data_IF_859069827150
#
_entry.id   IF_859069827150
#
_cell.length_a   1.000
_cell.length_b   1.000
_cell.length_c   1.000
_cell.angle_alpha   90.00
_cell.angle_beta   90.00
_cell.angle_gamma   90.00
#
_symmetry.space_group_name_H-M   'P 1'
#
loop_
_entity.id
_entity.type
_entity.pdbx_description
1 polymer ?
#
# COMPACT_ATOMS: atom_id res chain seq x y z
N UNK A 1 12.48 8.66 -14.93
CA UNK A 1 11.27 8.50 -15.66
C UNK A 1 10.81 9.80 -15.41
N UNK A 2 9.49 10.12 -15.27
CA UNK A 2 8.67 11.41 -14.51
C UNK A 2 9.52 12.54 -14.43
N UNK A 3 10.42 12.20 -13.46
CA UNK A 3 11.29 12.91 -12.46
C UNK A 3 11.82 13.86 -13.75
N UNK A 4 12.09 13.30 -14.67
CA UNK A 4 13.37 14.43 -15.95
C UNK A 4 12.36 15.10 -16.91
N UNK A 5 10.96 14.68 -16.92
CA UNK A 5 10.22 15.63 -17.59
C UNK A 5 9.83 16.75 -17.30
N UNK A 6 9.73 17.94 -17.60
CA UNK A 6 9.01 19.52 -17.59
C UNK A 6 7.45 19.32 -17.04
N UNK A 7 7.32 19.15 -16.25
CA UNK A 7 5.82 18.89 -16.05
C UNK A 7 4.99 20.57 -16.15
N UNK A 8 3.97 20.52 -16.95
CA UNK A 8 3.36 21.91 -16.20
C UNK A 8 2.99 22.12 -14.62
N UNK A 9 3.74 23.34 -14.41
CA UNK A 9 2.70 23.03 -12.76
C UNK A 9 1.43 23.83 -13.31
N UNK A 10 0.20 22.92 -12.30
CA UNK A 10 -0.95 23.51 -12.27
C UNK A 10 -1.39 23.99 -10.79
N UNK A 11 -1.82 24.57 -10.69
CA UNK A 11 -2.07 25.21 -9.19
C UNK A 11 -3.25 24.24 -8.15
N UNK A 12 -4.21 23.70 -9.46
CA UNK A 12 -4.93 22.86 -8.51
C UNK A 12 -4.44 21.30 -8.39
N UNK A 13 -3.40 21.41 -8.84
CA UNK A 13 -2.97 19.72 -8.11
C UNK A 13 -2.22 20.48 -7.16
N UNK A 14 -2.47 19.32 -5.64
CA UNK A 14 -1.97 19.78 -4.48
C UNK A 14 -1.08 18.60 -4.50
N UNK A 15 -1.13 17.43 -4.51
CA UNK A 15 -0.01 16.74 -4.66
C UNK A 15 -0.23 15.81 -5.74
N UNK A 16 1.85 15.78 -6.11
CA UNK A 16 2.08 15.63 -7.45
C UNK A 16 2.99 14.55 -7.91
N UNK A 17 3.66 13.77 -9.17
CA UNK A 17 4.32 12.83 -8.83
C UNK A 17 5.56 13.21 -8.20
N UNK A 18 5.87 14.70 -8.10
CA UNK A 18 6.70 15.12 -7.04
C UNK A 18 7.17 14.57 -5.92
N UNK A 19 6.19 14.27 -4.87
CA UNK A 19 6.22 14.06 -3.54
C UNK A 19 6.09 12.70 -3.63
N UNK A 20 5.87 11.68 -4.49
CA UNK A 20 5.89 10.50 -4.39
C UNK A 20 5.22 10.21 -3.69
N UNK A 21 4.01 11.02 -2.49
CA UNK A 21 2.83 10.07 -2.41
C UNK A 21 2.26 8.87 -2.92
N UNK A 22 1.50 8.00 -2.13
CA UNK A 22 0.70 7.10 -2.75
C UNK A 22 -0.22 7.11 -4.35
N UNK A 23 -1.25 8.20 -4.19
CA UNK A 23 -1.96 9.04 -4.97
C UNK A 23 -2.32 10.39 -4.91
N UNK A 24 -2.00 10.46 -6.46
CA UNK A 24 -2.75 12.11 -7.12
C UNK A 24 -3.93 13.27 -6.41
N UNK A 25 -3.83 13.82 -6.18
CA UNK A 25 -4.81 14.85 -5.21
C UNK A 25 -4.90 16.33 -6.04
N UNK A 26 -5.88 16.38 -7.07
CA UNK A 26 -6.65 17.42 -7.92
C UNK A 26 -7.62 18.24 -6.99
N UNK A 27 -7.55 19.77 -6.66
CA UNK A 27 -8.47 20.30 -6.46
C UNK A 27 -9.58 20.89 -7.00
N UNK A 28 -10.88 20.49 -6.66
CA UNK A 28 -12.34 20.86 -7.63
C UNK A 28 -12.83 22.57 -6.84
N UNK A 29 -12.88 22.25 -5.84
CA UNK A 29 -12.98 23.65 -5.05
C UNK A 29 -12.52 23.82 -3.96
N UNK A 30 -13.05 24.84 -2.69
CA UNK A 30 -12.96 24.83 -1.11
C UNK A 30 -12.79 23.53 -0.68
N UNK A 31 -13.80 22.69 -0.89
CA UNK A 31 -13.88 21.68 0.11
C UNK A 31 -14.21 20.40 -0.80
N UNK A 32 -14.11 20.18 -1.59
CA UNK A 32 -13.39 18.89 -2.29
C UNK A 32 -12.25 18.88 -3.34
N UNK A 33 -11.25 17.79 -3.16
CA UNK A 33 -10.46 17.56 -4.06
C UNK A 33 -10.91 15.83 -4.60
N UNK A 34 -10.49 15.65 -6.05
CA UNK A 34 -10.28 14.03 -6.41
C UNK A 34 -8.72 13.52 -5.71
N UNK A 35 -9.18 12.10 -5.34
CA UNK A 35 -7.87 11.18 -4.95
C UNK A 35 -8.18 10.54 -6.36
N UNK A 36 -6.52 10.20 -7.03
CA UNK A 36 -6.30 9.56 -8.13
C UNK A 36 -5.23 8.59 -8.13
N UNK A 37 -5.56 7.62 -8.18
CA UNK A 37 -5.00 6.50 -8.18
C UNK A 37 -4.83 5.58 -9.38
N UNK A 38 -3.99 5.00 -9.81
CA UNK A 38 -3.59 3.88 -10.57
C UNK A 38 -2.80 2.46 -10.47
N UNK A 39 -3.30 1.61 -10.36
CA UNK A 39 -2.00 -0.05 -9.75
C UNK A 39 -2.53 -1.08 -10.14
N UNK A 40 -1.93 -1.83 -10.88
CA UNK A 40 -2.35 -3.36 -11.34
C UNK A 40 -0.93 -3.96 -11.90
N UNK A 41 -0.88 -5.49 -11.11
CA UNK A 41 0.03 -6.14 -11.32
C UNK A 41 -0.62 -7.29 -11.06
N UNK A 42 0.73 -8.66 -11.70
CA UNK A 42 0.04 -9.89 -12.19
C UNK A 42 -0.48 -10.92 -10.98
N UNK A 43 -0.57 -11.73 -11.18
CA UNK A 43 -1.17 -13.01 -10.32
C UNK A 43 -0.36 -13.64 -9.02
N UNK A 44 -0.88 -12.85 -7.57
CA UNK A 44 0.33 -13.36 -6.32
C UNK A 44 -0.43 -14.76 -5.69
N UNK A 45 -1.71 -15.15 -6.41
CA UNK A 45 -1.97 -16.86 -5.67
C UNK A 45 -2.82 -17.48 -7.18
N UNK A 46 -3.02 -18.43 -6.68
CA UNK A 46 -3.75 -19.32 -7.74
C UNK A 46 -4.86 -19.36 -7.62
N UNK A 47 -5.60 -18.94 -7.21
CA UNK A 47 -7.36 -18.89 -6.68
C UNK A 47 -7.92 -17.49 -7.58
N UNK A 48 -8.12 -17.72 -8.65
CA UNK A 48 -8.68 -15.83 -9.80
C UNK A 48 -9.45 -15.12 -8.82
N UNK A 49 -10.50 -15.70 -8.21
CA UNK A 49 -11.54 -14.83 -7.46
C UNK A 49 -10.58 -14.33 -6.30
N UNK A 50 -9.76 -14.77 -5.52
CA UNK A 50 -8.81 -14.19 -4.71
C UNK A 50 -8.20 -13.06 -5.07
N UNK A 51 -7.31 -13.54 -6.29
CA UNK A 51 -6.72 -12.66 -6.95
C UNK A 51 -7.27 -11.46 -7.28
N UNK A 52 -8.23 -11.52 -8.07
CA UNK A 52 -9.34 -10.61 -7.76
C UNK A 52 -9.77 -9.53 -6.74
N UNK A 53 -10.04 -10.21 -5.76
CA UNK A 53 -10.36 -9.36 -4.17
C UNK A 53 -8.70 -8.50 -4.06
N UNK A 54 -7.69 -9.60 -3.94
CA UNK A 54 -6.74 -8.44 -3.59
C UNK A 54 -5.93 -7.42 -4.47
N UNK A 55 -6.56 -8.02 -5.87
CA UNK A 55 -6.02 -6.49 -6.58
C UNK A 55 -6.77 -4.85 -6.30
N UNK A 56 -8.06 -5.39 -6.05
CA UNK A 56 -9.09 -4.39 -6.01
C UNK A 56 -8.92 -3.89 -4.59
N UNK A 57 -8.64 -4.65 -3.48
CA UNK A 57 -8.23 -4.06 -1.90
C UNK A 57 -6.73 -3.22 -2.24
N UNK A 58 -5.98 -3.81 -3.18
CA UNK A 58 -4.83 -2.83 -3.26
C UNK A 58 -4.86 -1.58 -3.82
N UNK A 59 -5.54 -1.42 -5.13
CA UNK A 59 -5.77 -0.13 -5.53
C UNK A 59 -6.93 0.79 -5.09
N UNK A 60 -7.68 0.29 -4.22
CA UNK A 60 -8.56 1.55 -3.09
C UNK A 60 -7.79 1.65 -1.81
N UNK A 61 -6.53 1.35 -1.77
CA UNK A 61 -5.55 1.39 -0.68
C UNK A 61 -4.92 2.53 -0.26
N UNK A 62 -4.38 2.92 -1.72
CA UNK A 62 -3.96 4.38 -1.97
C UNK A 62 -4.83 5.90 -1.32
N UNK A 63 -6.14 5.43 -2.34
CA UNK A 63 -7.64 6.56 -1.60
C UNK A 63 -7.55 6.50 -0.13
N UNK A 64 -7.58 5.21 0.37
CA UNK A 64 -7.68 5.46 1.97
C UNK A 64 -6.36 6.04 2.68
N UNK A 65 -4.91 5.86 1.86
CA UNK A 65 -3.86 6.69 2.77
C UNK A 65 -3.76 7.67 2.44
N UNK A 66 -4.47 8.23 1.53
CA UNK A 66 -4.35 10.05 1.68
C UNK A 66 -5.80 10.50 2.22
N UNK A 67 -6.12 9.50 3.16
CA UNK A 67 -7.43 10.10 3.92
C UNK A 67 -8.76 9.86 3.65
N UNK A 68 -8.90 9.92 1.81
CA UNK A 68 -10.31 9.77 0.93
C UNK A 68 -10.93 8.53 1.14
N UNK A 69 -12.22 8.80 0.15
CA UNK A 69 -13.13 7.99 0.11
C UNK A 69 -13.22 7.57 -1.28
N UNK A 70 -12.77 6.34 -1.55
CA UNK A 70 -13.22 6.05 -3.49
C UNK A 70 -14.38 5.93 -3.41
N UNK A 71 -14.99 6.79 -4.38
CA UNK A 71 -15.95 6.50 -5.58
C UNK A 71 -16.25 5.75 -6.45
N UNK A 72 -15.17 5.30 -7.81
CA UNK A 72 -15.74 4.93 -9.00
C UNK A 72 -14.21 4.43 -9.35
N UNK A 73 -14.52 2.89 -9.85
CA UNK A 73 -13.53 2.64 -10.54
C UNK A 73 -13.36 2.31 -11.56
N UNK A 74 -12.16 2.03 -12.66
CA UNK A 74 -12.02 1.74 -13.77
C UNK A 74 -11.35 0.48 -14.40
N UNK A 75 -11.80 -0.98 -14.16
CA UNK A 75 -11.04 -2.39 -14.92
C UNK A 75 -9.43 -2.01 -15.70
N UNK A 76 -8.61 -2.12 -15.45
CA UNK A 76 -7.46 -2.51 -16.52
C UNK A 76 -6.78 -3.92 -16.57
N UNK A 77 -7.31 -4.48 -17.19
CA UNK A 77 -7.00 -5.82 -17.44
C UNK A 77 -6.02 -6.06 -18.85
N UNK A 78 -4.98 -7.03 -18.43
CA UNK A 78 -4.11 -7.44 -19.74
C UNK A 78 -4.36 -8.94 -19.59
N UNK A 79 -4.95 -9.73 -20.32
CA UNK A 79 -5.20 -10.95 -20.12
C UNK A 79 -4.99 -11.87 -21.32
N UNK A 80 -4.76 -12.73 -21.21
CA UNK A 80 -3.95 -14.03 -22.83
C UNK A 80 -5.44 -14.58 -23.27
N UNK A 81 -5.94 -14.04 -24.36
CA UNK A 81 -7.43 -14.27 -24.87
C UNK A 81 -7.44 -15.68 -26.07
N UNK A 82 -6.28 -15.68 -25.84
CA UNK A 82 -6.02 -17.05 -27.46
C UNK A 82 -5.36 -17.75 -26.43
N UNK A 83 -5.18 -18.35 -24.82
CA UNK A 83 -4.84 -19.37 -24.60
C UNK A 83 -5.18 -19.87 -23.62
N UNK A 84 -5.74 -18.79 -22.43
CA UNK A 84 -6.59 -19.12 -21.38
C UNK A 84 -8.12 -18.71 -21.46
N UNK A 85 -8.72 -19.67 -20.62
CA UNK A 85 -10.36 -19.77 -20.85
C UNK A 85 -10.61 -18.23 -20.19
N UNK A 86 -11.78 -17.36 -21.03
CA UNK A 86 -12.84 -16.42 -20.04
C UNK A 86 -13.37 -16.65 -19.03
N UNK A 87 -13.26 -17.91 -18.63
CA UNK A 87 -13.61 -18.25 -16.99
C UNK A 87 -13.21 -17.47 -15.92
N UNK A 88 -11.76 -17.72 -16.60
CA UNK A 88 -10.90 -17.19 -15.13
C UNK A 88 -10.62 -16.21 -15.22
N UNK A 89 -10.89 -15.22 -16.30
CA UNK A 89 -11.13 -13.73 -16.25
C UNK A 89 -12.31 -13.17 -15.50
N UNK A 90 -13.67 -14.05 -15.89
CA UNK A 90 -14.80 -13.97 -15.13
C UNK A 90 -14.52 -14.25 -13.46
N UNK A 91 -13.70 -14.60 -13.05
CA UNK A 91 -13.88 -15.31 -11.62
C UNK A 91 -13.06 -14.20 -11.17
N UNK A 92 -11.48 -13.30 -11.67
CA UNK A 92 -11.17 -11.90 -11.21
C UNK A 92 -12.13 -11.11 -11.27
N UNK A 93 -12.42 -10.81 -12.12
CA UNK A 93 -13.42 -9.43 -12.31
C UNK A 93 -15.00 -9.52 -11.32
N UNK A 94 -15.27 -11.12 -11.03
CA UNK A 94 -16.41 -11.72 -10.14
C UNK A 94 -15.53 -10.75 -8.55
N UNK A 95 -14.06 -11.66 -8.01
CA UNK A 95 -13.79 -11.32 -6.94
C UNK A 95 -13.23 -9.87 -6.78
N UNK A 96 -12.80 -9.17 -7.57
CA UNK A 96 -12.81 -7.27 -7.78
C UNK A 96 -13.80 -6.85 -7.59
N UNK A 97 -15.32 -7.61 -8.49
CA UNK A 97 -16.77 -6.21 -8.05
C UNK A 97 -17.14 -6.87 -6.57
N UNK A 98 -16.96 -7.85 -5.75
CA UNK A 98 -17.16 -8.19 -4.79
C UNK A 98 -16.68 -7.12 -3.63
N UNK A 99 -15.54 -6.82 -3.88
CA UNK A 99 -14.47 -5.54 -2.91
C UNK A 99 -14.69 -4.08 -3.36
N UNK A 100 -15.19 -3.73 -4.68
CA UNK A 100 -15.97 -2.51 -5.30
C UNK A 100 -17.07 -2.30 -3.99
N UNK A 101 -17.84 -3.23 -4.18
CA UNK A 101 -19.45 -3.46 -4.05
C UNK A 101 -19.10 -3.42 -2.19
N UNK A 102 -18.31 -3.76 -1.29
CA UNK A 102 -18.18 -4.03 -0.22
C UNK A 102 -17.33 -2.35 0.14
N UNK A 103 -16.99 -2.13 -0.56
CA UNK A 103 -16.04 -0.40 -0.10
C UNK A 103 -17.25 0.90 -0.74
N UNK A 104 -17.98 0.35 -1.57
CA UNK A 104 -19.06 1.10 -1.81
C UNK A 104 -18.52 2.13 -3.18
N UNK A 105 -17.76 1.23 -3.79
CA UNK A 105 -17.49 1.76 -5.21
C UNK A 105 -18.09 1.30 -6.57
N UNK A 106 -18.27 2.45 -7.38
CA UNK A 106 -18.76 1.85 -8.37
C UNK A 106 -18.56 1.98 -10.06
N UNK A 107 -17.79 0.38 -10.45
CA UNK A 107 -17.50 0.32 -11.35
C UNK A 107 -17.88 0.82 -12.77
N UNK A 108 -17.17 1.89 -13.44
CA UNK A 108 -17.96 3.03 -14.41
C UNK A 108 -17.11 2.53 -15.63
N UNK A 109 -16.13 1.65 -15.93
CA UNK A 109 -15.80 1.04 -17.25
C UNK A 109 -14.71 0.65 -16.95
N UNK A 110 -13.61 0.29 -18.26
CA UNK A 110 -12.27 -0.23 -17.78
C UNK A 110 -11.82 -0.14 -19.17
N UNK A 111 -10.83 -0.86 -19.56
CA UNK A 111 -10.14 -1.40 -20.34
C UNK A 111 -9.59 -3.09 -20.43
N UNK A 112 -9.13 -3.49 -21.73
CA UNK A 112 -8.97 -4.93 -21.85
C UNK A 112 -7.95 -5.11 -22.94
N UNK A 113 -6.99 -5.56 -22.80
CA UNK A 113 -5.63 -6.17 -23.83
C UNK A 113 -5.20 -7.32 -23.75
N UNK A 114 -5.60 -7.70 -24.84
CA UNK A 114 -4.28 -8.88 -25.16
C UNK A 114 -3.01 -9.08 -25.00
N UNK A 115 -2.53 -9.65 -23.89
CA UNK A 115 -0.69 -9.92 -23.52
C UNK A 115 -0.86 -11.41 -22.85
N UNK A 116 0.13 -11.53 -23.46
CA UNK A 116 0.92 -13.32 -22.60
C UNK A 116 0.84 -13.26 -21.42
N UNK A 117 0.53 -12.23 -20.11
CA UNK A 117 0.68 -12.38 -19.05
C UNK A 117 -1.02 -11.85 -18.32
N UNK A 118 -1.16 -12.82 -17.34
CA UNK A 118 -2.62 -12.07 -16.89
C UNK A 118 -1.64 -10.77 -15.59
N UNK A 119 -2.58 -9.25 -16.25
CA UNK A 119 -2.02 -8.46 -15.17
C UNK A 119 -3.89 -8.18 -14.77
N UNK A 120 -4.17 -7.27 -13.68
CA UNK A 120 -5.40 -6.98 -13.42
C UNK A 120 -5.28 -5.95 -12.40
N UNK A 121 -6.28 -5.22 -11.69
CA UNK A 121 -6.06 -3.88 -11.03
C UNK A 121 -7.40 -2.75 -11.77
N UNK A 122 -7.02 -1.82 -11.10
CA UNK A 122 -8.19 -0.73 -11.14
C UNK A 122 -7.26 0.76 -11.29
N UNK A 123 -7.82 1.47 -12.55
CA UNK A 123 -7.82 3.23 -11.84
C UNK A 123 -9.05 3.40 -10.84
N UNK A 124 -8.67 4.17 -9.67
CA UNK A 124 -9.40 4.79 -8.54
C UNK A 124 -9.39 5.75 -8.92
N UNK A 125 -10.59 6.56 -8.51
CA UNK A 125 -10.94 7.70 -8.41
C UNK A 125 -11.85 8.19 -6.98
N UNK A 126 -11.28 8.87 -6.43
CA UNK A 126 -12.36 8.92 -4.56
C UNK A 126 -12.40 10.74 -4.33
N UNK A 127 -12.79 10.80 -3.28
CA UNK A 127 -12.47 12.17 -2.67
C UNK A 127 -12.45 12.67 -1.22
N UNK A 128 -11.64 13.36 -1.26
CA UNK A 128 -10.68 14.16 0.14
C UNK A 128 -11.35 15.90 0.04
N UNK A 129 -11.60 16.18 1.38
CA UNK A 129 -11.34 17.35 1.58
C UNK A 129 -9.86 17.58 1.75
N UNK A 130 -9.97 19.12 0.79
CA UNK A 130 -8.49 19.69 0.58
C UNK A 130 -7.53 20.07 2.44
N UNK A 131 -8.54 20.49 3.09
CA UNK A 131 -7.94 20.38 4.36
C UNK A 131 -7.63 19.43 5.37
N UNK A 132 -7.85 18.32 4.79
CA UNK A 132 -8.01 17.03 5.63
C UNK A 132 -7.01 15.77 4.59
N UNK A 133 -6.33 16.25 3.46
CA UNK A 133 -5.47 15.34 2.54
C UNK A 133 -4.23 14.95 3.77
N UNK A 134 -4.42 13.62 4.12
CA UNK A 134 -3.19 12.53 4.77
C UNK A 134 -1.91 12.79 3.57
N UNK A 135 -0.65 12.51 3.55
CA UNK A 135 0.29 12.64 2.75
C UNK A 135 1.54 11.71 3.28
N UNK A 136 2.41 11.47 3.06
CA UNK A 136 3.41 10.40 3.90
C UNK A 136 4.69 11.43 4.08
N UNK A 137 4.30 12.89 4.13
CA UNK A 137 4.89 13.84 4.73
C UNK A 137 4.77 14.22 6.21
N UNK A 138 5.74 15.46 6.57
CA UNK A 138 5.13 15.87 7.82
C UNK A 138 4.82 15.13 8.90
N UNK A 139 5.45 13.99 9.32
CA UNK A 139 5.60 13.28 10.28
C UNK A 139 6.65 13.99 11.45
N UNK A 140 6.70 13.85 12.37
CA UNK A 140 7.38 14.90 13.32
C UNK A 140 7.85 13.88 14.90
N UNK A 141 9.30 14.26 14.96
CA UNK A 141 10.43 13.75 16.10
C UNK A 141 9.27 13.79 17.41
N UNK A 142 9.30 12.53 18.11
CA UNK A 142 7.91 12.01 19.09
C UNK A 142 6.72 11.62 18.39
N UNK A 143 6.58 11.79 17.53
CA UNK A 143 5.30 10.92 17.38
C UNK A 143 5.40 9.42 17.38
N UNK A 144 4.40 8.55 17.35
CA UNK A 144 4.28 7.32 17.28
C UNK A 144 4.10 6.17 16.27
N UNK A 145 5.00 5.31 15.42
CA UNK A 145 4.47 4.77 14.00
C UNK A 145 3.81 3.51 14.51
N UNK A 146 2.07 3.65 13.75
CA UNK A 146 1.57 2.81 13.99
C UNK A 146 1.04 2.06 12.48
N UNK A 147 0.92 0.89 12.76
CA UNK A 147 1.14 -0.23 11.68
C UNK A 147 -0.72 -0.94 11.97
N UNK A 148 -1.36 -1.27 10.79
CA UNK A 148 -2.63 -1.41 11.15
C UNK A 148 -2.96 -3.25 10.31
N UNK A 149 -2.11 -3.46 9.84
CA UNK A 149 -1.84 -5.48 9.80
C UNK A 149 -0.75 -6.28 10.02
N UNK A 150 -0.76 -7.38 10.46
CA UNK A 150 0.44 -7.87 10.44
C UNK A 150 1.24 -7.74 8.73
N UNK A 151 2.57 -8.02 9.04
CA UNK A 151 3.10 -8.12 7.89
C UNK A 151 3.62 -9.42 7.88
N UNK A 152 3.29 -9.85 6.57
CA UNK A 152 3.72 -11.47 6.03
C UNK A 152 5.35 -11.44 6.12
N UNK A 153 5.65 -10.47 6.46
CA UNK A 153 7.43 -9.99 6.28
C UNK A 153 7.97 -8.72 6.75
N UNK A 154 8.20 -8.70 8.21
CA UNK A 154 9.36 -7.70 8.65
C UNK A 154 9.32 -6.18 9.07
N UNK A 155 9.72 -5.49 9.94
CA UNK A 155 9.42 -4.51 10.01
C UNK A 155 10.53 -3.83 11.34
N UNK A 156 10.16 -2.42 11.98
CA UNK A 156 11.38 -1.84 13.24
C UNK A 156 9.45 -1.56 14.35
N UNK A 157 9.63 -1.68 15.48
CA UNK A 157 11.01 -2.41 16.47
C UNK A 157 10.74 -3.86 16.47
N UNK A 158 11.77 -4.55 15.98
CA UNK A 158 11.62 -5.81 16.27
C UNK A 158 10.91 -6.51 16.59
N UNK A 159 10.26 -6.53 18.22
CA UNK A 159 10.08 -7.05 18.62
C UNK A 159 8.51 -7.15 18.99
N UNK A 160 8.39 -5.68 18.41
CA UNK A 160 6.53 -5.24 18.70
C UNK A 160 5.75 -5.14 17.58
N UNK A 161 6.05 -6.36 16.73
CA UNK A 161 5.12 -6.45 15.44
C UNK A 161 4.66 -7.67 15.35
N UNK A 162 3.70 -7.15 14.60
CA UNK A 162 2.49 -8.46 13.75
C UNK A 162 3.17 -8.90 13.17
N UNK A 163 3.39 -10.43 12.97
CA UNK A 163 4.07 -11.05 12.12
C UNK A 163 3.66 -12.96 11.66
N UNK A 164 2.78 -12.92 10.84
CA UNK A 164 2.79 -14.01 10.47
C UNK A 164 3.97 -15.15 10.61
N UNK A 165 3.11 -16.79 11.77
CA UNK A 165 4.13 -16.91 11.40
C UNK A 165 4.44 -18.14 11.01
N UNK A 166 3.57 -18.43 9.79
CA UNK A 166 4.05 -19.39 8.16
C UNK A 166 4.82 -18.04 7.34
N UNK A 167 4.98 -16.82 7.53
CA UNK A 167 6.07 -16.46 6.60
C UNK A 167 7.44 -16.48 7.26
N UNK A 168 7.91 -16.64 8.59
CA UNK A 168 8.84 -16.48 9.09
C UNK A 168 9.49 -17.97 9.25
N UNK A 169 8.60 -18.83 9.15
CA UNK A 169 9.09 -20.28 8.77
C UNK A 169 9.41 -20.49 7.34
N UNK A 170 8.95 -19.62 6.28
CA UNK A 170 9.31 -19.76 5.11
C UNK A 170 10.41 -18.99 4.69
N UNK A 171 11.32 -17.67 5.59
CA UNK A 171 12.32 -17.15 5.65
C UNK A 171 13.50 -17.98 6.58
N UNK A 172 12.80 -18.44 7.13
CA UNK A 172 14.08 -19.67 8.33
C UNK A 172 14.25 -20.76 7.12
N UNK A 173 13.64 -20.93 6.25
CA UNK A 173 13.65 -22.28 5.45
C UNK A 173 14.73 -21.74 3.96
N UNK A 174 14.81 -20.24 3.92
CA UNK A 174 15.44 -19.57 3.08
C UNK A 174 14.75 -19.26 1.56
N UNK A 175 13.24 -19.40 1.81
CA UNK A 175 12.48 -18.95 1.02
C UNK A 175 11.98 -17.53 1.04
N UNK A 176 12.79 -16.58 0.67
CA UNK A 176 12.78 -15.18 0.41
C UNK A 176 12.64 -14.85 -0.74
N UNK A 177 11.58 -13.90 -1.06
CA UNK A 177 11.03 -13.24 -2.37
C UNK A 177 12.12 -12.44 -3.11
N UNK A 178 11.90 -12.51 -4.42
CA UNK A 178 13.19 -11.76 -5.43
C UNK A 178 13.44 -10.42 -5.11
N UNK A 179 12.22 -9.85 -4.68
CA UNK A 179 11.86 -8.47 -4.42
C UNK A 179 11.71 -7.88 -3.34
N UNK A 180 12.55 -8.92 -2.41
CA UNK A 180 13.19 -8.43 -0.98
C UNK A 180 14.56 -8.15 -1.54
N UNK A 181 15.37 -8.72 -2.27
CA UNK A 181 16.87 -8.24 -2.93
C UNK A 181 16.87 -6.97 -3.24
N UNK A 182 15.59 -6.66 -4.37
CA UNK A 182 15.37 -5.05 -5.07
C UNK A 182 15.61 -4.14 -4.10
N UNK A 183 14.81 -4.45 -3.05
CA UNK A 183 14.80 -3.55 -1.59
C UNK A 183 15.11 -3.57 -0.47
N UNK A 184 16.17 -4.42 -0.26
CA UNK A 184 17.33 -4.35 0.35
C UNK A 184 18.48 -3.20 -0.38
N UNK A 185 19.04 -3.71 -1.74
CA UNK A 185 19.73 -3.34 -2.14
C UNK A 185 19.55 -1.32 -2.72
N UNK A 186 18.04 -0.80 -2.71
CA UNK A 186 17.89 0.39 -2.51
C UNK A 186 17.71 0.49 -1.31
N UNK A 187 17.09 0.39 -0.30
CA UNK A 187 16.96 0.27 1.05
C UNK A 187 18.32 0.32 1.88
N UNK A 188 19.18 -0.52 1.79
CA UNK A 188 20.60 -0.50 2.76
C UNK A 188 21.56 0.52 2.79
N UNK A 189 21.47 1.64 2.24
CA UNK A 189 22.15 2.77 2.52
C UNK A 189 21.73 3.70 3.62
N UNK A 190 20.31 3.29 3.97
CA UNK A 190 19.50 4.25 4.77
C UNK A 190 19.31 3.72 6.22
N UNK A 191 19.41 1.85 5.85
CA UNK A 191 18.68 1.63 7.84
C UNK A 191 20.01 1.04 7.91
N UNK A 192 20.16 1.37 9.60
CA UNK A 192 20.86 0.82 10.49
C UNK A 192 20.29 0.19 11.26
N UNK A 193 20.94 -1.04 11.18
CA UNK A 193 20.75 -2.27 12.35
C UNK A 193 21.14 -2.83 13.32
N UNK A 194 20.84 -2.94 14.41
CA UNK A 194 21.15 -3.61 15.47
C UNK A 194 21.85 -5.02 15.54
N UNK A 195 22.57 -5.21 16.17
CA UNK A 195 23.34 -6.34 16.03
C UNK A 195 22.74 -7.73 16.35
N UNK A 196 21.81 -7.31 17.34
CA UNK A 196 20.45 -7.88 18.38
C UNK A 196 19.47 -8.63 17.19
N UNK A 197 19.65 -8.06 16.08
CA UNK A 197 18.02 -8.33 15.23
C UNK A 197 18.61 -9.49 14.09
N UNK A 198 17.89 -10.84 14.33
CA UNK A 198 17.94 -11.84 14.15
C UNK A 198 17.99 -11.68 12.71
N UNK A 199 18.68 -12.04 11.74
CA UNK A 199 19.05 -12.32 9.97
C UNK A 199 17.84 -12.41 9.34
N UNK A 200 17.06 -13.52 9.90
CA UNK A 200 16.11 -13.76 9.10
C UNK A 200 14.81 -12.31 9.51
N UNK A 201 14.51 -11.95 10.50
CA UNK A 201 13.78 -10.74 10.55
C UNK A 201 14.58 -9.71 9.69
N UNK A 202 15.66 -9.41 9.15
CA UNK A 202 16.12 -8.50 8.74
C UNK A 202 15.77 -9.07 6.99
N UNK A 203 15.76 -9.79 6.89
CA UNK A 203 15.57 -10.59 5.30
C UNK A 203 13.62 -10.55 5.24
N UNK A 204 12.75 -10.61 6.41
CA UNK A 204 11.66 -10.68 6.62
C UNK A 204 11.41 -8.77 6.31
N UNK A 205 12.10 -7.75 6.53
CA UNK A 205 12.02 -6.60 6.49
C UNK A 205 12.43 -6.05 5.42
N UNK A 206 12.48 -6.88 4.39
CA UNK A 206 12.52 -5.84 3.05
C UNK A 206 11.58 -6.54 2.02
N UNK A 207 10.81 -7.32 2.40
CA UNK A 207 10.04 -8.23 1.52
C UNK A 207 8.75 -7.27 1.04
N UNK A 208 8.55 -7.51 -0.14
CA UNK A 208 7.06 -6.69 -0.80
C UNK A 208 5.96 -6.90 -0.06
N UNK A 209 4.77 -5.75 0.43
CA UNK A 209 3.87 -6.46 1.02
C UNK A 209 2.65 -5.84 -0.03
N UNK A 210 2.37 -6.51 -0.76
CA UNK A 210 0.98 -6.32 -1.50
C UNK A 210 0.11 -6.23 -0.82
N UNK A 211 -0.90 -5.39 -0.81
CA UNK A 211 -2.03 -4.97 0.12
C UNK A 211 -2.23 -5.25 1.74
N UNK A 212 -1.37 -4.38 1.61
CA UNK A 212 -0.68 -4.13 3.30
C UNK A 212 -1.83 -3.08 3.99
N UNK A 213 -0.25 -2.98 5.12
CA UNK A 213 -1.68 -2.41 6.34
C UNK A 213 -1.25 -0.47 6.31
N UNK A 214 -1.63 0.57 6.89
CA UNK A 214 -1.32 1.55 7.00
C UNK A 214 -0.26 1.65 7.75
N UNK A 215 0.34 2.10 7.38
CA UNK A 215 2.04 3.06 8.45
C UNK A 215 1.43 4.71 8.70
N UNK A 216 1.10 4.75 10.13
CA UNK A 216 0.61 6.29 10.69
C UNK A 216 1.42 6.67 11.24
N UNK A 217 1.86 8.11 11.08
CA UNK A 217 2.56 8.92 12.56
C UNK A 217 1.64 9.76 12.86
N UNK A 218 1.54 9.66 14.35
CA UNK A 218 0.72 10.32 15.23
C UNK A 218 1.51 10.80 16.67
N UNK A 219 1.24 12.07 17.24
CA UNK A 219 1.99 12.11 18.03
C UNK A 219 1.17 10.84 19.21
N UNK A 220 2.10 11.16 20.05
CA UNK A 220 1.94 9.72 21.01
C UNK A 220 0.86 9.55 21.45
N UNK A 221 0.02 10.42 22.51
CA UNK A 221 -1.25 10.33 23.05
C UNK A 221 -2.29 9.97 22.08
N UNK A 222 -2.00 10.42 20.74
CA UNK A 222 -3.29 9.78 19.74
C UNK A 222 -3.47 8.59 19.50
N UNK A 223 -1.61 8.32 19.26
CA UNK A 223 -1.20 7.13 18.61
C UNK A 223 -2.16 5.82 19.54
N UNK A 224 -2.09 5.82 21.46
CA UNK A 224 -2.32 5.15 21.99
C UNK A 224 -4.33 5.12 21.34
N UNK A 225 -4.65 6.04 21.63
CA UNK A 225 -6.11 5.97 21.30
C UNK A 225 -6.76 5.46 20.18
N UNK A 226 -5.69 5.70 18.64
CA UNK A 226 -5.96 5.27 17.73
C UNK A 226 -5.84 3.64 17.46
N UNK A 227 -5.13 3.39 18.20
CA UNK A 227 -4.40 1.74 18.37
C UNK A 227 -5.29 1.27 19.03
N UNK A 228 -6.07 1.41 19.90
CA UNK A 228 -7.64 0.70 21.36
C UNK A 228 -8.45 0.78 20.58
N UNK A 229 -8.72 2.09 19.90
CA UNK A 229 -9.80 2.22 18.88
C UNK A 229 -10.09 0.92 17.88
N UNK A 230 -9.04 1.00 16.95
CA UNK A 230 -8.85 0.29 15.57
C UNK A 230 -8.78 -1.37 15.94
N UNK A 231 -8.24 -1.85 17.45
CA UNK A 231 -8.38 -3.04 17.50
C UNK A 231 -9.64 -3.42 18.11
N UNK A 232 -10.36 -2.28 18.82
CA UNK A 232 -12.26 -2.62 19.31
C UNK A 232 -12.56 -3.32 18.05
N UNK A 233 -12.43 -2.11 16.61
CA UNK A 233 -12.94 -2.79 15.28
C UNK A 233 -12.51 -3.96 15.02
N UNK A 234 -11.58 -4.83 15.46
CA UNK A 234 -10.35 -6.18 15.01
C UNK A 234 -9.69 -5.95 14.27
N UNK A 235 -9.47 -4.26 14.08
CA UNK A 235 -8.61 -4.31 12.86
C UNK A 235 -6.73 -3.95 13.73
N UNK A 236 -5.75 -4.78 13.48
CA UNK A 236 -4.94 -5.12 14.30
C UNK A 236 -3.78 -4.16 14.33
N UNK A 237 -4.08 -2.99 14.78
CA UNK A 237 -2.99 -2.28 15.10
C UNK A 237 -2.18 -2.12 16.28
N UNK A 238 -0.64 -1.69 15.76
CA UNK A 238 0.66 -1.88 16.77
C UNK A 238 0.94 -0.53 16.95
N UNK A 239 1.57 -0.31 18.00
CA UNK A 239 2.39 0.91 17.99
C UNK A 239 3.72 -0.14 17.51
N UNK A 240 4.48 0.36 16.71
CA UNK A 240 5.71 -0.63 15.92
C UNK A 240 6.93 0.72 16.05
N UNK A 241 6.82 1.79 16.03
CA UNK A 241 7.90 2.37 16.97
C UNK A 241 7.80 3.88 16.69
N UNK A 242 8.59 4.96 16.47
CA UNK A 242 8.60 6.60 16.85
C UNK A 242 9.65 6.82 15.44
N UNK A 243 9.11 8.28 15.43
CA UNK A 243 9.78 9.14 14.79
C UNK A 243 10.89 9.51 15.28
N UNK A 244 12.06 9.99 15.26
CA UNK A 244 13.11 10.41 16.00
C UNK A 244 13.68 11.59 15.69
N UNK A 245 14.72 12.45 16.04
CA UNK A 245 15.27 12.98 15.21
C UNK A 245 16.71 13.24 14.33
N UNK A 246 16.87 13.24 13.44
CA UNK A 246 18.11 12.57 12.62
C UNK A 246 18.00 13.17 11.18
N UNK A 247 18.61 12.47 10.07
CA UNK A 247 18.26 12.82 8.87
C UNK A 247 16.91 12.51 8.27
N UNK A 248 16.47 12.95 7.96
CA UNK A 248 15.06 12.90 6.86
C UNK A 248 15.39 11.13 5.70
N UNK A 249 15.07 10.18 6.49
CA UNK A 249 14.83 8.89 4.97
C UNK A 249 15.65 7.53 6.12
N UNK A 250 16.45 8.27 7.40
CA UNK A 250 16.80 6.97 7.95
C UNK A 250 16.20 6.30 8.75
N UNK A 251 16.42 4.92 8.96
CA UNK A 251 15.30 4.46 9.58
C UNK A 251 16.60 3.52 10.31
N UNK A 252 16.30 3.19 11.66
CA UNK A 252 16.89 1.84 12.12
C UNK A 252 16.85 1.43 13.19
N UNK A 253 17.01 0.33 13.62
CA UNK A 253 16.14 -1.34 13.38
C UNK A 253 16.82 -1.64 14.66
N UNK A 254 15.89 -2.37 15.92
CA UNK A 254 16.26 -2.09 16.85
C UNK A 254 15.55 -3.47 17.33
#
# INVERSE_FOLDING_TARGET
MLRELLLPKNPRVLVGPETSDDAGVYQLDEETALVQTVDFFTPIVDDPFTFGQIAVVNALSDVYAMGGTPLTGMNLVAFPIKSLSSSILKEILRGGLSKMNEAGVALVGGHTVDDPEIKYGLAVTGIVNPKKIITNAGAKPGDRLILTKPLGTGVIESKRIPIFSEALDYARSGFVPGGAYSNRDFFSCRVDVHPDVSPTLIDLLYDPQTSGGLLISLPAEKASTLAERLQGEKIDARIIGEVTQGPPGKIRIL
#
